data_IF_668954993813
#
_entry.id   IF_668954993813
#
_cell.length_a   1.000
_cell.length_b   1.000
_cell.length_c   1.000
_cell.angle_alpha   90.00
_cell.angle_beta   90.00
_cell.angle_gamma   90.00
#
_symmetry.space_group_name_H-M   'P 1'
#
loop_
_entity.id
_entity.type
_entity.pdbx_description
1 polymer ?
#
# COMPACT_ATOMS: atom_id res chain seq x y z
N UNK A 1 9.22 -87.66 3.92
CA UNK A 1 9.39 -86.84 3.88
C UNK A 1 9.65 -85.82 2.78
N UNK A 2 8.87 -85.03 2.52
CA UNK A 2 8.61 -84.47 1.32
C UNK A 2 8.58 -83.05 1.76
N UNK A 3 10.14 -81.92 1.62
CA UNK A 3 10.31 -80.51 1.39
C UNK A 3 9.87 -79.80 0.45
N UNK A 4 8.89 -79.31 0.05
CA UNK A 4 8.56 -78.19 -0.49
C UNK A 4 9.01 -76.70 -0.63
N UNK A 5 9.77 -76.55 -1.37
CA UNK A 5 10.23 -74.75 -1.97
C UNK A 5 9.51 -74.51 -2.66
N UNK A 6 9.42 -72.97 -1.53
CA UNK A 6 8.09 -72.21 -1.89
C UNK A 6 9.47 -71.32 -2.80
N UNK A 7 9.50 -71.19 -4.06
CA UNK A 7 10.32 -69.73 -4.61
C UNK A 7 8.77 -68.42 -4.90
N UNK A 8 9.36 -67.57 -3.60
CA UNK A 8 9.08 -66.27 -3.82
C UNK A 8 9.60 -65.62 -5.00
N UNK A 9 8.88 -65.28 -5.70
CA UNK A 9 9.12 -64.06 -6.69
C UNK A 9 9.57 -62.60 -6.16
N UNK A 10 10.02 -62.36 -6.52
CA UNK A 10 10.20 -60.68 -5.63
C UNK A 10 10.29 -59.57 -7.13
N UNK A 11 8.95 -58.98 -7.52
CA UNK A 11 8.93 -57.97 -8.65
C UNK A 11 9.38 -56.69 -8.22
N UNK A 12 10.40 -56.37 -8.51
CA UNK A 12 11.02 -55.36 -8.31
C UNK A 12 9.82 -54.01 -9.63
N UNK A 13 9.22 -53.58 -9.16
CA UNK A 13 8.71 -52.64 -9.53
C UNK A 13 9.55 -51.04 -10.16
N UNK A 14 9.82 -50.88 -11.44
CA UNK A 14 10.66 -49.81 -11.81
C UNK A 14 9.88 -48.96 -11.92
N UNK A 15 10.21 -47.95 -10.67
CA UNK A 15 9.44 -46.59 -10.61
C UNK A 15 10.09 -45.70 -11.93
N UNK A 16 9.57 -45.40 -13.00
CA UNK A 16 9.96 -44.31 -13.80
C UNK A 16 9.77 -43.10 -13.28
N UNK A 17 11.43 -42.27 -13.08
CA UNK A 17 10.68 -40.76 -12.68
C UNK A 17 9.96 -40.46 -14.35
N UNK A 18 8.78 -39.77 -13.83
CA UNK A 18 7.77 -38.86 -14.61
C UNK A 18 8.39 -37.04 -14.47
N UNK A 19 9.08 -37.21 -16.34
CA UNK A 19 9.45 -35.73 -16.39
C UNK A 19 8.45 -34.50 -16.01
N UNK A 20 9.49 -33.80 -15.18
CA UNK A 20 8.56 -32.36 -14.57
C UNK A 20 8.37 -32.09 -15.87
N UNK A 21 6.91 -31.26 -16.00
CA UNK A 21 6.27 -30.73 -17.12
C UNK A 21 6.74 -29.06 -16.90
N UNK A 22 7.75 -28.56 -17.77
CA UNK A 22 8.48 -27.25 -17.78
C UNK A 22 7.13 -26.83 -18.60
N UNK A 23 5.69 -25.98 -18.11
CA UNK A 23 5.10 -25.23 -18.69
C UNK A 23 5.90 -24.17 -19.16
N UNK A 24 6.07 -23.73 -20.40
CA UNK A 24 6.69 -22.68 -21.07
C UNK A 24 5.64 -21.07 -19.98
N UNK A 25 7.32 -20.65 -18.97
CA UNK A 25 7.04 -19.24 -18.57
C UNK A 25 6.53 -18.46 -19.90
N UNK A 26 5.15 -18.41 -19.95
CA UNK A 26 5.03 -17.31 -20.87
C UNK A 26 4.88 -16.20 -20.30
N UNK A 27 5.57 -14.71 -20.52
CA UNK A 27 5.85 -13.57 -19.61
C UNK A 27 4.70 -13.33 -19.59
N UNK A 28 3.76 -12.71 -17.96
CA UNK A 28 2.68 -12.16 -18.22
C UNK A 28 2.99 -10.87 -18.45
N UNK A 29 2.17 -10.85 -19.55
CA UNK A 29 2.08 -9.17 -20.05
C UNK A 29 1.85 -8.23 -18.85
N UNK A 30 2.53 -7.30 -18.55
CA UNK A 30 2.15 -6.46 -17.13
C UNK A 30 0.79 -5.76 -17.48
N UNK A 31 -0.47 -6.09 -17.11
CA UNK A 31 -1.57 -5.50 -17.86
C UNK A 31 -1.67 -4.02 -17.16
N UNK A 32 -1.85 -3.30 -17.78
CA UNK A 32 -1.60 -1.80 -17.34
C UNK A 32 -2.92 -1.52 -16.58
N UNK A 33 -2.43 -0.84 -15.54
CA UNK A 33 -3.62 -0.78 -14.41
C UNK A 33 -4.82 0.29 -15.28
N UNK A 34 -6.05 -0.07 -14.83
CA UNK A 34 -7.49 0.92 -15.31
C UNK A 34 -6.93 2.21 -15.14
N UNK A 35 -7.52 3.79 -15.59
CA UNK A 35 -7.74 4.76 -15.09
C UNK A 35 -9.38 4.48 -14.36
N UNK A 36 -8.99 4.85 -13.18
CA UNK A 36 -11.02 4.93 -12.27
C UNK A 36 -11.64 5.98 -12.90
N UNK A 37 -10.51 6.95 -11.92
CA UNK A 37 -11.51 8.75 -12.28
C UNK A 37 -9.96 9.52 -11.91
N UNK A 38 -10.44 10.54 -11.92
CA UNK A 38 -9.41 11.84 -11.42
C UNK A 38 -9.61 11.83 -10.02
N UNK A 39 -8.17 11.45 -9.50
CA UNK A 39 -7.99 11.29 -7.80
C UNK A 39 -9.04 12.91 -7.27
N UNK A 40 -9.30 12.59 -6.19
CA UNK A 40 -10.29 13.59 -5.37
C UNK A 40 -9.05 14.29 -4.95
N UNK A 41 -8.83 15.71 -5.54
CA UNK A 41 -7.77 16.90 -4.93
C UNK A 41 -7.88 17.30 -3.70
N UNK A 42 -6.99 17.52 -3.25
CA UNK A 42 -6.82 17.94 -1.66
C UNK A 42 -5.86 19.16 -1.27
N UNK A 43 -6.06 20.31 -0.48
CA UNK A 43 -4.71 21.06 -0.25
C UNK A 43 -5.21 21.30 1.54
N UNK A 44 -3.67 20.59 2.19
CA UNK A 44 -4.27 20.39 3.44
C UNK A 44 -2.50 20.91 4.08
N UNK A 45 -2.32 20.60 5.40
CA UNK A 45 -1.38 20.96 5.92
C UNK A 45 -0.02 20.04 6.41
N UNK A 46 0.98 19.96 5.89
CA UNK A 46 2.62 18.75 6.32
C UNK A 46 2.09 19.16 7.92
N UNK A 47 2.72 17.86 8.18
CA UNK A 47 3.89 17.38 9.57
C UNK A 47 4.95 18.88 9.99
N UNK A 48 5.56 19.63 8.88
CA UNK A 48 6.53 20.79 9.24
C UNK A 48 5.25 22.18 8.57
N UNK A 49 3.97 21.77 9.01
CA UNK A 49 3.21 23.36 9.05
C UNK A 49 3.05 23.95 7.67
N UNK A 50 3.81 23.30 6.35
CA UNK A 50 3.89 23.53 5.09
C UNK A 50 1.92 23.15 4.00
N UNK A 51 2.04 23.82 3.35
CA UNK A 51 0.71 24.17 2.72
C UNK A 51 1.06 22.82 1.80
N UNK A 52 0.26 21.47 1.73
CA UNK A 52 0.72 20.57 0.58
C UNK A 52 -0.78 20.43 -0.44
N UNK A 53 -0.68 20.10 -1.92
CA UNK A 53 -2.00 20.26 -2.85
C UNK A 53 -1.72 19.19 -3.20
N UNK A 54 -2.32 17.71 -3.89
CA UNK A 54 -2.02 17.63 -4.96
C UNK A 54 -1.65 17.62 -5.98
N UNK A 55 -2.04 19.16 -6.43
CA UNK A 55 -1.72 19.85 -7.40
C UNK A 55 0.10 20.09 -7.33
N UNK A 56 0.49 20.22 -6.45
CA UNK A 56 2.15 20.39 -5.67
C UNK A 56 2.47 18.87 -6.42
N UNK A 57 1.77 17.97 -6.25
CA UNK A 57 2.55 16.18 -6.54
C UNK A 57 2.30 15.77 -7.75
N UNK A 58 2.01 16.86 -8.82
CA UNK A 58 2.03 16.01 -10.36
C UNK A 58 3.15 15.75 -10.83
N UNK A 59 3.28 14.93 -11.82
CA UNK A 59 4.26 14.38 -12.47
C UNK A 59 4.74 12.79 -11.36
N UNK A 60 4.67 12.67 -9.54
CA UNK A 60 4.83 11.61 -8.96
C UNK A 60 3.69 10.61 -9.14
N UNK A 61 4.11 9.22 -9.11
CA UNK A 61 3.05 8.72 -8.86
C UNK A 61 2.46 8.03 -7.32
N UNK A 62 1.56 8.46 -7.23
CA UNK A 62 1.51 8.89 -5.48
C UNK A 62 1.03 7.60 -4.33
N UNK A 63 1.23 7.00 -3.52
CA UNK A 63 0.23 6.20 -2.54
C UNK A 63 -0.31 7.39 -1.25
N UNK A 64 -1.92 7.37 -1.19
CA UNK A 64 -2.74 7.85 -0.51
C UNK A 64 -2.92 7.11 0.11
N UNK A 65 -3.00 7.23 1.52
CA UNK A 65 -3.09 6.31 2.63
C UNK A 65 -3.70 7.19 3.58
N UNK A 66 -4.88 7.27 4.51
CA UNK A 66 -5.58 7.50 5.60
C UNK A 66 -5.53 6.86 7.24
N UNK A 67 -5.10 7.61 8.05
CA UNK A 67 -4.99 6.79 9.41
C UNK A 67 -5.07 8.06 10.35
N UNK A 68 -4.84 7.62 12.05
CA UNK A 68 -4.72 8.73 12.71
C UNK A 68 -3.65 7.89 13.92
N UNK A 69 -3.33 8.99 14.55
CA UNK A 69 -1.99 8.68 15.36
C UNK A 69 -2.31 7.74 16.73
N UNK A 70 -3.27 7.79 17.14
CA UNK A 70 -3.93 7.03 18.63
C UNK A 70 -4.33 6.25 18.34
N UNK A 71 -4.65 5.44 17.19
CA UNK A 71 -4.96 4.45 16.48
C UNK A 71 -3.71 3.25 17.30
N UNK A 72 -3.82 2.11 17.76
CA UNK A 72 -2.76 1.41 18.54
C UNK A 72 -2.49 -0.20 17.48
N UNK A 73 -3.65 -0.18 17.01
CA UNK A 73 -3.44 -1.49 16.04
C UNK A 73 -3.45 -1.74 14.98
N UNK A 74 -3.75 -0.88 13.99
CA UNK A 74 -3.95 -1.26 12.47
C UNK A 74 -3.49 -0.04 11.30
N UNK A 75 -3.54 1.04 11.87
CA UNK A 75 -2.57 2.33 11.72
C UNK A 75 -0.88 1.87 11.59
N UNK A 76 -0.21 1.29 12.81
CA UNK A 76 0.79 1.04 12.97
C UNK A 76 1.18 -0.15 12.06
N UNK A 77 0.60 -0.97 11.61
CA UNK A 77 0.59 -2.28 10.64
C UNK A 77 0.77 -1.38 9.34
N UNK A 78 -0.30 -0.67 8.73
CA UNK A 78 0.23 -0.20 7.64
C UNK A 78 1.18 0.57 7.39
N UNK A 79 1.36 1.74 8.40
CA UNK A 79 1.87 2.79 8.09
C UNK A 79 3.87 1.84 8.06
N UNK A 80 4.08 1.04 8.98
CA UNK A 80 5.29 -0.05 9.02
C UNK A 80 5.29 -0.53 7.42
N UNK A 81 4.32 -1.31 6.75
CA UNK A 81 4.21 -1.93 5.85
C UNK A 81 5.08 -0.69 4.79
N UNK A 82 4.11 0.40 4.90
CA UNK A 82 4.79 1.71 3.69
C UNK A 82 6.11 2.13 3.91
N UNK A 83 6.31 2.12 5.27
CA UNK A 83 8.16 2.07 5.31
C UNK A 83 8.57 1.11 4.24
N UNK A 84 8.61 -0.27 4.99
CA UNK A 84 9.02 -1.04 4.05
C UNK A 84 9.15 -1.06 2.39
N UNK A 85 7.93 -0.35 2.22
CA UNK A 85 7.63 -0.21 0.48
C UNK A 85 8.62 1.23 0.01
N UNK A 86 8.60 1.89 0.89
CA UNK A 86 10.04 3.48 0.96
C UNK A 86 10.71 2.68 0.80
N UNK A 87 11.58 1.79 1.10
CA UNK A 87 12.69 1.43 1.50
C UNK A 87 13.17 0.42 0.42
N UNK A 88 11.97 -0.59 -0.43
CA UNK A 88 12.44 -1.32 -1.82
C UNK A 88 12.37 -0.35 -2.84
N UNK A 89 11.72 1.25 -2.69
CA UNK A 89 11.69 2.28 -3.83
C UNK A 89 13.15 2.43 -4.00
N UNK A 90 13.80 3.02 -2.93
CA UNK A 90 15.60 2.87 -3.28
C UNK A 90 15.04 4.61 -3.99
N UNK A 91 15.97 5.04 -4.74
CA UNK A 91 15.91 6.47 -5.43
C UNK A 91 15.01 6.81 -6.40
N UNK A 92 14.37 5.85 -6.58
CA UNK A 92 12.49 6.78 -7.02
C UNK A 92 11.55 7.15 -5.86
N UNK A 93 12.19 6.53 -4.48
CA UNK A 93 11.07 7.25 -3.63
C UNK A 93 11.41 8.58 -3.52
N UNK A 94 10.66 9.71 -3.01
CA UNK A 94 10.94 10.90 -2.46
C UNK A 94 10.95 12.13 -4.42
N UNK A 95 12.02 11.28 -5.44
CA UNK A 95 11.95 11.39 -6.84
C UNK A 95 10.83 11.15 -7.82
N UNK A 96 10.13 10.08 -7.86
CA UNK A 96 9.22 9.85 -9.20
C UNK A 96 8.08 8.97 -7.77
N UNK A 97 8.33 8.38 -6.93
CA UNK A 97 7.18 8.15 -5.74
C UNK A 97 6.98 8.89 -4.61
N UNK A 98 5.72 9.04 -4.25
CA UNK A 98 5.27 10.31 -3.05
C UNK A 98 4.25 9.45 -2.37
N UNK A 99 4.55 9.60 -1.03
CA UNK A 99 3.68 8.69 0.01
C UNK A 99 2.60 10.26 0.29
N UNK A 100 1.62 9.89 0.75
CA UNK A 100 0.47 11.27 1.39
C UNK A 100 -0.12 10.17 2.53
N UNK A 101 0.00 10.83 3.63
CA UNK A 101 -1.02 9.91 4.79
C UNK A 101 -1.66 11.32 5.66
N UNK A 102 -2.93 11.03 5.44
CA UNK A 102 -4.25 11.93 5.53
C UNK A 102 -4.71 11.63 6.95
N UNK A 103 -4.87 12.23 7.76
CA UNK A 103 -5.28 12.53 9.18
C UNK A 103 -6.85 12.44 9.06
N UNK A 104 -7.41 11.16 9.92
CA UNK A 104 -9.11 11.57 9.91
C UNK A 104 -9.05 12.05 10.90
N UNK A 105 -8.13 12.45 12.06
CA UNK A 105 -8.68 12.61 13.17
C UNK A 105 -7.70 13.98 13.88
N UNK A 106 -8.09 15.14 12.75
CA UNK A 106 -7.51 16.60 12.86
C UNK A 106 -7.41 16.93 14.33
N UNK A 107 -8.57 17.03 15.19
CA UNK A 107 -8.21 17.63 15.90
C UNK A 107 -7.28 17.12 17.58
N UNK A 108 -6.68 15.76 16.88
CA UNK A 108 -5.82 15.03 17.95
C UNK A 108 -4.42 15.37 16.76
N UNK A 109 -4.42 15.31 16.18
CA UNK A 109 -3.32 15.31 14.79
C UNK A 109 -2.54 16.07 14.28
N UNK A 110 -2.12 17.19 15.24
CA UNK A 110 -1.30 18.50 14.90
C UNK A 110 -0.24 18.14 13.79
N UNK A 111 0.58 19.14 13.12
CA UNK A 111 1.57 19.12 12.35
C UNK A 111 2.75 17.99 13.26
N UNK A 112 2.95 18.80 14.77
CA UNK A 112 4.20 17.96 15.79
C UNK A 112 3.42 16.67 15.80
N UNK A 113 2.29 16.47 16.43
CA UNK A 113 1.96 14.71 16.51
C UNK A 113 2.14 14.19 14.92
N UNK A 114 1.90 14.35 13.57
CA UNK A 114 1.90 13.80 12.73
C UNK A 114 3.39 13.71 12.49
N UNK A 115 4.24 14.37 12.96
CA UNK A 115 6.16 14.54 12.61
C UNK A 115 6.55 13.46 13.74
N UNK A 116 6.12 13.61 15.29
CA UNK A 116 6.43 12.60 15.65
C UNK A 116 6.25 11.00 15.47
N UNK A 117 5.03 10.65 14.81
CA UNK A 117 4.25 9.57 14.43
C UNK A 117 5.35 8.79 12.84
N UNK A 118 5.65 10.09 12.14
CA UNK A 118 6.50 9.89 11.09
C UNK A 118 7.85 9.53 11.44
N UNK A 119 8.54 9.70 12.61
CA UNK A 119 9.94 9.80 12.90
C UNK A 119 9.91 8.35 13.62
N UNK A 120 8.73 7.89 14.16
CA UNK A 120 8.57 6.73 14.94
C UNK A 120 8.77 5.20 13.94
N UNK A 121 8.03 5.90 12.77
CA UNK A 121 8.09 4.41 11.44
C UNK A 121 9.51 5.12 10.53
N UNK A 122 10.41 5.83 10.75
CA UNK A 122 11.32 6.35 9.79
C UNK A 122 10.68 6.29 8.33
N UNK A 123 9.70 7.24 8.35
CA UNK A 123 9.68 8.22 7.35
C UNK A 123 10.06 8.79 6.74
N UNK A 124 11.26 8.87 5.52
CA UNK A 124 11.66 9.75 4.70
C UNK A 124 11.08 10.89 4.08
N UNK A 125 10.37 12.06 5.03
CA UNK A 125 10.00 13.26 4.51
C UNK A 125 10.44 13.79 3.46
N UNK A 126 10.97 13.42 2.48
CA UNK A 126 11.62 14.35 1.02
C UNK A 126 10.63 13.12 0.24
N UNK A 127 10.11 12.58 0.40
CA UNK A 127 8.79 11.39 -0.41
C UNK A 127 7.88 11.24 0.13
N UNK A 128 7.67 11.59 1.99
CA UNK A 128 6.47 11.20 2.74
C UNK A 128 5.88 12.68 3.37
N UNK A 129 4.87 13.02 2.81
CA UNK A 129 3.24 13.60 4.00
C UNK A 129 2.51 13.19 4.57
N UNK A 130 2.95 13.98 6.00
CA UNK A 130 1.52 13.24 6.44
C UNK A 130 0.37 14.75 6.82
N UNK A 131 -0.28 14.25 6.56
CA UNK A 131 -1.03 15.82 6.35
C UNK A 131 -2.00 15.45 7.38
N UNK A 132 -2.47 17.41 8.23
CA UNK A 132 -3.72 17.77 8.77
C UNK A 132 -4.38 18.91 8.27
N UNK A 133 -5.51 18.67 8.80
CA UNK A 133 -6.12 20.19 8.49
C UNK A 133 -7.53 20.49 8.99
N UNK A 134 -8.40 21.20 8.16
CA UNK A 134 -9.91 21.71 8.88
C UNK A 134 -10.34 20.27 8.90
N UNK A 135 -11.37 19.92 10.23
CA UNK A 135 -12.19 18.80 10.07
C UNK A 135 -12.98 18.05 8.92
N UNK A 136 -13.64 19.58 8.56
CA UNK A 136 -14.67 19.62 7.44
C UNK A 136 -14.35 19.16 5.96
N UNK A 137 -12.82 19.71 5.62
CA UNK A 137 -11.81 19.72 4.59
C UNK A 137 -11.50 17.83 4.37
N UNK A 138 -11.26 17.20 5.87
CA UNK A 138 -10.84 16.25 5.72
C UNK A 138 -11.90 15.43 5.83
N UNK A 139 -12.91 15.33 6.63
CA UNK A 139 -14.07 14.48 6.32
C UNK A 139 -14.97 14.39 4.83
N UNK A 140 -14.36 15.44 4.13
CA UNK A 140 -14.61 16.00 2.55
C UNK A 140 -13.96 14.91 1.68
N UNK A 141 -12.44 15.27 1.98
CA UNK A 141 -11.49 14.49 1.24
C UNK A 141 -11.90 12.81 1.28
N UNK A 142 -11.62 12.34 3.07
CA UNK A 142 -12.24 11.17 2.92
C UNK A 142 -13.14 10.56 2.49
N UNK A 143 -14.43 11.23 1.94
CA UNK A 143 -15.74 10.49 1.48
C UNK A 143 -15.07 10.72 -0.15
N UNK A 144 -14.25 11.54 -0.42
CA UNK A 144 -14.53 11.44 -2.53
C UNK A 144 -13.40 10.30 -2.19
N UNK A 145 -12.52 10.41 -1.20
CA UNK A 145 -11.92 8.95 -1.77
C UNK A 145 -12.44 7.56 -1.54
N UNK A 146 -13.46 7.50 -1.12
CA UNK A 146 -13.90 6.52 -0.56
C UNK A 146 -14.09 5.36 1.14
N UNK A 147 -13.18 6.64 1.74
CA UNK A 147 -13.08 6.06 2.80
C UNK A 147 -13.98 6.50 4.22
N UNK A 148 -15.23 5.70 4.58
CA UNK A 148 -15.92 5.96 5.84
C UNK A 148 -15.26 6.50 6.87
N UNK A 149 -15.15 7.52 7.56
CA UNK A 149 -14.86 7.66 9.09
C UNK A 149 -15.48 8.37 9.95
N UNK A 150 -15.92 7.47 11.48
CA UNK A 150 -16.36 8.06 12.49
C UNK A 150 -15.75 7.92 13.86
N UNK A 151 -16.14 8.88 14.38
CA UNK A 151 -16.10 8.97 16.07
C UNK A 151 -16.90 7.76 16.65
N UNK A 152 -16.66 7.07 16.75
CA UNK A 152 -17.82 6.15 18.43
C UNK A 152 -17.48 6.89 19.81
N UNK A 153 -18.61 6.07 20.73
CA UNK A 153 -18.56 6.30 21.69
C UNK A 153 -17.45 6.77 22.58
N UNK A 154 -16.10 6.02 22.37
CA UNK A 154 -15.10 6.08 23.07
C UNK A 154 -14.24 7.04 22.64
N UNK A 155 -14.30 7.84 21.70
CA UNK A 155 -13.29 9.06 20.97
C UNK A 155 -12.40 8.01 20.06
N UNK A 156 -12.54 7.08 19.94
CA UNK A 156 -11.76 6.36 18.74
C UNK A 156 -12.71 6.45 17.18
N UNK A 157 -11.52 6.36 16.34
CA UNK A 157 -11.79 7.19 15.14
C UNK A 157 -12.32 5.46 14.44
N UNK A 158 -13.44 5.04 13.83
CA UNK A 158 -13.85 3.50 13.13
C UNK A 158 -13.52 4.31 11.79
N UNK A 159 -12.86 3.75 11.00
CA UNK A 159 -12.48 4.09 9.41
C UNK A 159 -12.16 3.03 8.48
N UNK A 160 -12.64 3.19 7.32
CA UNK A 160 -11.86 2.30 5.99
C UNK A 160 -10.87 2.44 5.88
N UNK A 161 -10.00 1.17 5.88
CA UNK A 161 -8.34 1.13 5.41
C UNK A 161 -8.39 0.96 4.28
N UNK A 162 -8.16 2.34 3.37
CA UNK A 162 -7.91 2.24 1.85
C UNK A 162 -6.70 2.37 1.20
N UNK A 163 -6.01 2.15 0.78
CA UNK A 163 -4.76 2.83 0.37
C UNK A 163 -5.12 2.91 -1.70
N UNK A 164 -4.88 3.86 -1.47
CA UNK A 164 -4.96 4.95 -3.38
C UNK A 164 -3.79 4.84 -4.11
N UNK A 165 -3.61 4.54 -4.97
CA UNK A 165 -2.47 4.72 -5.83
C UNK A 165 -3.02 5.86 -6.95
N UNK A 166 -1.99 6.61 -7.01
CA UNK A 166 -2.49 7.58 -8.34
C UNK A 166 -1.52 7.87 -9.45
N UNK A 167 -1.64 8.31 -10.46
CA UNK A 167 -0.21 8.32 -11.57
C UNK A 167 -0.24 9.76 -11.31
N UNK A 168 0.85 9.74 -12.59
CA UNK A 168 1.30 11.39 -12.45
C UNK A 168 0.47 12.30 -13.32
N UNK A 169 -0.38 12.18 -13.58
CA UNK A 169 -1.60 13.00 -13.91
C UNK A 169 -2.71 13.23 -13.11
N UNK A 170 -2.75 12.55 -11.91
CA UNK A 170 -3.43 12.46 -11.15
C UNK A 170 -4.91 11.54 -11.50
N UNK A 171 -4.58 10.61 -11.90
CA UNK A 171 -5.80 9.75 -12.00
C UNK A 171 -5.32 8.57 -10.74
N UNK A 172 -6.87 8.59 -10.00
CA UNK A 172 -6.75 7.08 -9.64
C UNK A 172 -6.84 6.07 -10.10
N UNK A 173 -5.98 4.65 -9.85
CA UNK A 173 -5.14 3.48 -10.81
C UNK A 173 -6.06 2.22 -10.06
N UNK A 174 -5.77 2.29 -8.96
CA UNK A 174 -6.17 1.06 -8.11
C UNK A 174 -6.13 1.65 -6.49
N UNK A 175 -6.97 0.90 -6.01
CA UNK A 175 -7.67 1.10 -4.28
C UNK A 175 -7.27 -0.54 -3.63
N UNK A 176 -6.25 -0.16 -2.39
CA UNK A 176 -6.03 -1.47 -1.90
C UNK A 176 -6.52 -1.49 -0.78
N UNK A 177 -7.95 -2.54 -0.26
CA UNK A 177 -8.59 -2.91 0.46
C UNK A 177 -8.09 -3.27 1.88
N UNK A 178 -7.89 -2.52 2.69
CA UNK A 178 -6.95 -3.13 4.73
C UNK A 178 -5.86 -2.87 4.68
N UNK A 179 -5.27 -3.62 5.42
CA UNK A 179 -3.68 -3.25 5.66
C UNK A 179 -2.56 -3.94 5.48
N UNK A 180 -3.33 -5.25 4.78
CA UNK A 180 -2.39 -6.68 4.77
C UNK A 180 -2.33 -6.93 2.89
N UNK A 181 -1.73 -6.39 2.48
CA UNK A 181 -2.07 -6.09 0.54
C UNK A 181 -0.22 -6.62 0.48
N UNK A 182 0.01 -7.60 -0.53
CA UNK A 182 1.18 -7.90 -1.17
C UNK A 182 2.23 -6.38 -1.09
N UNK A 183 3.58 -6.09 0.23
CA UNK A 183 3.92 -5.07 -0.42
C UNK A 183 5.07 -5.12 -2.04
N UNK A 184 5.18 -6.69 -2.22
CA UNK A 184 5.79 -6.69 -3.69
C UNK A 184 4.94 -6.04 -4.94
N UNK A 185 3.27 -6.46 -4.62
CA UNK A 185 2.72 -6.30 -5.89
C UNK A 185 2.09 -4.99 -5.94
N UNK A 186 2.35 -4.01 -4.49
CA UNK A 186 2.01 -3.06 -4.23
C UNK A 186 3.24 -2.01 -4.80
N UNK A 187 4.46 -2.47 -4.16
CA UNK A 187 5.82 -1.93 -5.47
C UNK A 187 6.05 -2.02 -7.04
N UNK A 188 5.40 -2.98 -7.29
CA UNK A 188 5.44 -3.22 -8.77
C UNK A 188 4.17 -2.53 -9.26
N UNK A 189 2.77 -2.02 -8.82
CA UNK A 189 2.05 -1.26 -9.47
C UNK A 189 3.00 0.15 -9.34
N UNK A 190 3.18 0.95 -8.03
CA UNK A 190 3.80 2.03 -8.22
C UNK A 190 4.78 2.31 -9.70
N UNK A 191 5.71 1.25 -9.02
CA UNK A 191 7.03 1.27 -10.31
C UNK A 191 6.42 1.47 -11.82
N UNK A 192 5.15 0.68 -11.93
CA UNK A 192 4.68 0.05 -13.74
C UNK A 192 4.36 1.72 -14.04
N UNK A 193 3.59 2.66 -13.27
CA UNK A 193 2.76 3.56 -13.25
C UNK A 193 3.87 5.04 -13.78
N UNK A 194 5.35 4.34 -13.28
CA UNK A 194 6.31 5.48 -13.20
C UNK A 194 6.72 5.56 -15.07
N UNK A 195 6.36 3.88 -15.33
CA UNK A 195 7.33 3.61 -16.40
C UNK A 195 6.10 4.19 -17.95
N UNK A 196 4.63 4.27 -17.26
CA UNK A 196 3.72 5.06 -18.63
C UNK A 196 4.30 6.13 -19.28
N UNK A 197 3.97 6.69 -20.42
CA UNK A 197 3.84 7.90 -20.94
C UNK A 197 3.02 9.49 -20.44
#
# INVERSE_FOLDING_TARGET
MWTVFVFALAMLASVTPTPAHDAPHHPVKQQRLPKIAPAPAFALTSQDGTHVSLADLRGKVLAVTFIYTSCIDTCPVLTALMAHVQDKLGQDFGERVAFVSITVDPERDTPEVLKQYADTFGADLKGWAFLTGDPAAIRDITRRYGVFAAKNAKGEVDHTFLTSIVDRNSMLRVQYLGVRFDPDEFQRDLLSLIKEP
#
